data_IF_219266552042
#
_entry.id   IF_219266552042
#
_cell.length_a   1.000
_cell.length_b   1.000
_cell.length_c   1.000
_cell.angle_alpha   90.00
_cell.angle_beta   90.00
_cell.angle_gamma   90.00
#
_symmetry.space_group_name_H-M   'P 1'
#
loop_
_entity.id
_entity.type
_entity.pdbx_description
1 polymer ?
#
# COMPACT_ATOMS: atom_id res chain seq x y z
N UNK A 1 19.12 -5.70 -17.56
CA UNK A 1 20.95 -6.02 -17.70
C UNK A 1 21.06 -6.91 -16.99
N UNK A 2 22.17 -8.38 -17.02
CA UNK A 2 22.27 -9.26 -15.95
C UNK A 2 23.84 -8.80 -15.17
N UNK A 3 23.38 -8.89 -13.92
CA UNK A 3 24.05 -8.70 -13.28
C UNK A 3 25.37 -9.86 -12.51
N UNK A 4 26.03 -9.78 -14.33
CA UNK A 4 26.93 -10.59 -13.64
C UNK A 4 28.68 -10.13 -13.41
N UNK A 5 29.37 -11.00 -12.59
CA UNK A 5 30.40 -10.33 -11.66
C UNK A 5 30.75 -9.62 -10.89
N UNK A 6 31.06 -10.00 -9.67
CA UNK A 6 30.51 -9.28 -8.78
C UNK A 6 32.33 -8.70 -8.36
N UNK A 7 32.24 -7.59 -8.25
CA UNK A 7 33.36 -6.53 -7.70
C UNK A 7 33.04 -5.67 -6.58
N UNK A 8 33.71 -6.83 -5.81
CA UNK A 8 33.71 -6.37 -4.47
C UNK A 8 34.68 -4.82 -4.10
N UNK A 9 34.11 -3.87 -3.99
CA UNK A 9 35.32 -3.03 -4.60
C UNK A 9 36.64 -2.99 -3.59
N UNK A 10 37.53 -2.55 -3.82
CA UNK A 10 39.14 -2.70 -3.79
C UNK A 10 39.54 -1.22 -3.38
N UNK A 11 38.86 -0.33 -3.32
CA UNK A 11 38.89 1.25 -3.08
C UNK A 11 37.91 2.25 -2.80
N UNK A 12 37.90 3.28 -2.73
CA UNK A 12 36.79 3.82 -1.92
C UNK A 12 36.00 4.50 -3.28
N UNK A 13 36.64 4.83 -4.26
CA UNK A 13 36.22 5.56 -5.41
C UNK A 13 35.36 4.15 -6.18
N UNK A 14 35.74 2.82 -6.15
CA UNK A 14 35.13 2.15 -6.58
C UNK A 14 33.47 1.62 -5.60
N UNK A 15 33.56 1.74 -4.35
CA UNK A 15 33.09 1.73 -3.22
C UNK A 15 31.79 2.73 -3.99
N UNK A 16 31.72 3.77 -3.98
CA UNK A 16 30.81 4.99 -3.78
C UNK A 16 30.11 4.60 -5.35
N UNK A 17 31.29 4.11 -6.60
CA UNK A 17 30.47 3.39 -7.65
C UNK A 17 29.15 2.65 -7.81
N UNK A 18 29.74 1.22 -6.81
CA UNK A 18 29.22 0.24 -6.78
C UNK A 18 28.07 -0.06 -5.62
N UNK A 19 27.85 1.03 -4.59
CA UNK A 19 26.96 1.54 -3.59
C UNK A 19 26.15 1.98 -3.95
N UNK A 20 24.81 0.70 -3.81
CA UNK A 20 23.30 1.60 -4.15
C UNK A 20 23.06 1.64 -2.58
N UNK A 21 22.52 2.76 -2.65
CA UNK A 21 21.80 2.93 -1.07
C UNK A 21 20.25 2.77 -1.36
N UNK A 22 19.91 1.75 -2.02
CA UNK A 22 18.31 1.37 -2.64
C UNK A 22 18.51 0.05 -1.30
N UNK A 23 17.09 -0.01 -0.22
CA UNK A 23 17.00 -1.22 0.51
C UNK A 23 17.43 -2.51 -0.42
N UNK A 24 18.09 -3.25 0.98
CA UNK A 24 18.24 -4.28 -0.07
C UNK A 24 16.97 -5.13 -0.10
N UNK A 25 17.42 -6.20 -0.91
CA UNK A 25 16.17 -6.97 -1.84
C UNK A 25 16.77 -8.58 -2.39
N UNK A 26 15.64 -9.62 -2.63
CA UNK A 26 16.30 -10.64 -3.16
C UNK A 26 17.83 -11.01 -2.74
N UNK A 27 18.40 -11.64 -3.71
CA UNK A 27 19.99 -12.02 -3.88
C UNK A 27 20.80 -10.93 -3.21
N UNK A 28 20.40 -9.41 -3.20
CA UNK A 28 21.12 -8.67 -2.08
C UNK A 28 21.47 -8.25 -0.81
N UNK A 29 19.66 -9.11 -0.92
CA UNK A 29 19.43 -9.32 0.84
C UNK A 29 20.12 -10.70 1.42
N UNK A 30 20.57 -11.39 0.90
CA UNK A 30 21.14 -12.45 1.22
C UNK A 30 22.74 -13.06 1.40
N UNK A 31 22.86 -11.53 0.54
CA UNK A 31 24.93 -11.37 0.16
C UNK A 31 25.25 -10.36 0.68
N UNK A 32 24.67 -9.41 0.74
CA UNK A 32 25.29 -8.17 1.86
C UNK A 32 24.29 -7.25 2.79
N UNK A 33 23.24 -8.14 3.53
CA UNK A 33 22.53 -8.06 4.60
C UNK A 33 23.80 -8.35 5.96
N UNK A 34 23.62 -7.18 6.75
CA UNK A 34 24.33 -7.93 7.96
C UNK A 34 23.60 -7.34 9.27
N UNK A 35 23.67 -8.38 10.05
CA UNK A 35 22.92 -8.76 11.24
C UNK A 35 23.25 -7.59 12.30
N UNK A 36 22.75 -6.45 12.88
CA UNK A 36 23.59 -5.60 13.94
C UNK A 36 22.72 -5.69 15.14
N UNK A 37 21.89 -6.69 14.99
CA UNK A 37 21.12 -6.59 16.44
C UNK A 37 21.77 -6.57 17.83
N UNK A 38 23.32 -7.03 17.40
CA UNK A 38 24.22 -6.63 18.95
C UNK A 38 23.86 -5.77 19.68
N UNK A 39 24.18 -4.14 18.24
CA UNK A 39 23.92 -3.14 18.53
C UNK A 39 23.03 -2.16 18.71
N UNK A 40 21.97 -2.75 18.20
CA UNK A 40 20.87 -1.94 17.33
C UNK A 40 19.47 -2.34 18.54
N UNK A 41 19.08 -1.75 18.66
CA UNK A 41 17.45 -2.00 19.82
C UNK A 41 16.65 -2.79 18.62
N UNK A 42 16.63 -3.97 18.76
CA UNK A 42 15.50 -4.99 18.45
C UNK A 42 14.61 -5.22 18.84
N UNK A 43 14.03 -4.25 20.10
CA UNK A 43 12.62 -4.64 20.67
C UNK A 43 11.62 -3.78 19.99
N UNK A 44 12.04 -3.08 18.79
CA UNK A 44 10.82 -2.98 18.02
C UNK A 44 10.45 -3.61 16.72
N UNK A 45 11.84 -4.12 15.76
CA UNK A 45 11.38 -5.47 15.82
C UNK A 45 10.71 -6.39 15.93
N UNK A 46 11.12 -7.03 17.34
CA UNK A 46 10.93 -8.39 17.84
C UNK A 46 9.03 -8.31 18.16
N UNK A 47 8.88 -6.74 18.31
CA UNK A 47 7.28 -6.35 19.10
C UNK A 47 6.54 -6.64 17.59
N UNK A 48 7.22 -6.28 16.33
CA UNK A 48 5.95 -6.23 15.14
C UNK A 48 6.06 -7.66 15.20
N UNK A 49 6.97 -8.93 15.45
CA UNK A 49 6.96 -10.17 15.46
C UNK A 49 5.88 -10.54 16.12
N UNK A 50 5.96 -9.82 17.46
CA UNK A 50 5.32 -10.95 18.00
C UNK A 50 3.71 -10.26 18.24
N UNK A 51 3.62 -9.14 17.46
CA UNK A 51 2.08 -8.72 17.25
C UNK A 51 1.83 -9.54 16.00
N UNK A 52 2.32 -9.76 15.20
CA UNK A 52 2.21 -11.08 14.10
C UNK A 52 1.94 -12.36 14.81
N UNK A 53 2.76 -12.57 15.52
CA UNK A 53 2.58 -14.40 15.63
C UNK A 53 1.35 -14.15 16.49
N UNK A 54 0.83 -13.69 17.98
CA UNK A 54 -0.31 -13.63 18.74
C UNK A 54 -1.47 -12.78 17.75
N UNK A 55 -1.36 -12.53 16.49
CA UNK A 55 -2.83 -12.12 15.95
C UNK A 55 -4.02 -13.05 16.01
N UNK A 56 -5.12 -12.67 16.62
CA UNK A 56 -6.04 -13.21 16.67
C UNK A 56 -7.30 -13.23 15.65
N UNK A 57 -7.80 -14.28 15.02
CA UNK A 57 -9.02 -14.04 13.90
C UNK A 57 -9.83 -12.67 14.14
N UNK A 58 -10.29 -12.14 13.25
CA UNK A 58 -10.82 -10.98 13.53
C UNK A 58 -10.66 -9.51 14.24
N UNK A 59 -9.12 -9.80 14.76
CA UNK A 59 -8.49 -8.46 15.43
C UNK A 59 -7.86 -7.76 14.18
N UNK A 60 -7.66 -6.43 14.56
CA UNK A 60 -7.21 -5.87 12.66
C UNK A 60 -5.54 -4.89 14.12
N UNK A 61 -4.32 -4.59 13.59
CA UNK A 61 -3.59 -3.90 14.26
C UNK A 61 -2.66 -3.36 13.11
N UNK A 62 -2.87 -1.78 13.59
CA UNK A 62 -1.68 -0.87 12.60
C UNK A 62 -0.59 -0.97 13.73
N UNK A 63 0.54 -0.62 12.73
CA UNK A 63 1.36 -0.79 13.64
C UNK A 63 2.29 0.92 13.10
N UNK A 64 2.84 1.94 13.98
CA UNK A 64 3.75 2.59 13.16
C UNK A 64 5.04 1.99 13.33
N UNK A 65 5.34 2.07 12.62
CA UNK A 65 7.06 1.60 12.58
C UNK A 65 8.15 2.87 11.86
N UNK A 66 8.79 3.34 13.27
CA UNK A 66 8.76 4.73 12.77
C UNK A 66 10.79 4.60 13.36
N UNK A 67 11.05 5.25 12.85
CA UNK A 67 12.68 5.71 12.97
C UNK A 67 13.24 6.83 11.91
N UNK A 68 14.51 7.43 11.66
CA UNK A 68 15.11 7.80 11.22
C UNK A 68 15.22 7.78 10.09
N UNK A 69 15.42 8.67 8.27
CA UNK A 69 15.37 8.50 7.25
C UNK A 69 16.74 8.10 7.16
N UNK A 70 16.85 6.89 6.02
CA UNK A 70 18.60 5.99 5.91
C UNK A 70 19.04 5.07 7.09
N UNK A 71 17.74 5.48 8.26
CA UNK A 71 18.05 4.46 9.39
C UNK A 71 18.15 2.62 9.08
N UNK A 72 17.40 2.24 7.72
CA UNK A 72 17.40 1.09 7.66
C UNK A 72 16.06 0.29 7.28
N UNK A 73 15.08 1.08 7.72
CA UNK A 73 13.67 0.65 8.08
C UNK A 73 13.28 -0.39 6.71
N UNK A 74 13.02 0.24 5.45
CA UNK A 74 12.26 -0.39 4.05
C UNK A 74 13.82 -1.38 4.17
N UNK A 75 14.64 -1.95 4.42
CA UNK A 75 15.37 -2.61 4.27
C UNK A 75 15.04 -4.29 5.80
N UNK A 76 14.41 -3.50 6.76
CA UNK A 76 13.65 -4.33 7.82
C UNK A 76 12.47 -4.53 7.40
N UNK A 77 11.17 -3.67 7.07
CA UNK A 77 10.51 -3.90 6.33
C UNK A 77 10.30 -5.41 5.27
N UNK A 78 11.14 -5.39 4.65
CA UNK A 78 11.48 -6.42 3.51
C UNK A 78 12.08 -7.50 3.96
N UNK A 79 12.71 -7.80 5.32
CA UNK A 79 12.44 -9.06 5.99
C UNK A 79 11.30 -9.20 6.90
N UNK A 80 10.56 -8.43 7.17
CA UNK A 80 9.58 -8.75 7.77
C UNK A 80 7.96 -9.36 6.66
N UNK A 81 8.45 -8.62 5.19
CA UNK A 81 7.61 -9.11 4.39
C UNK A 81 8.23 -10.67 4.14
N UNK A 82 9.56 -11.15 4.01
CA UNK A 82 9.80 -12.32 3.73
C UNK A 82 9.73 -13.11 4.70
N UNK A 83 9.66 -12.74 6.11
CA UNK A 83 9.35 -13.67 7.22
C UNK A 83 7.62 -14.13 7.21
N UNK A 84 6.80 -13.28 6.76
CA UNK A 84 5.51 -13.72 7.17
C UNK A 84 4.85 -13.59 5.84
N UNK A 85 5.59 -13.88 4.79
CA UNK A 85 4.90 -14.50 3.44
C UNK A 85 4.01 -15.05 3.32
N UNK A 86 4.59 -16.72 4.05
CA UNK A 86 3.37 -17.89 4.28
C UNK A 86 2.69 -18.22 4.91
N UNK A 87 2.42 -17.23 5.74
CA UNK A 87 1.11 -16.65 6.23
C UNK A 87 0.22 -15.94 6.67
N UNK A 88 0.70 -14.67 6.12
CA UNK A 88 0.07 -13.97 5.44
C UNK A 88 -0.01 -13.25 3.97
N UNK A 89 -0.82 -12.70 3.72
CA UNK A 89 -0.88 -12.21 1.98
C UNK A 89 -0.13 -10.44 2.28
N UNK A 90 1.06 -10.80 1.78
CA UNK A 90 1.55 -9.19 1.83
C UNK A 90 1.28 -8.57 0.48
N UNK A 91 1.23 -6.75 0.99
CA UNK A 91 0.72 -6.28 0.32
C UNK A 91 1.87 -5.05 0.47
N UNK A 92 2.97 -4.77 -0.60
CA UNK A 92 3.53 -3.77 -0.66
C UNK A 92 3.73 -2.74 -1.23
N UNK A 93 3.44 -1.62 -0.16
CA UNK A 93 3.23 -0.08 -1.45
C UNK A 93 4.62 0.92 -0.63
N UNK A 94 4.92 1.31 -1.81
CA UNK A 94 6.61 2.71 -1.38
C UNK A 94 4.94 3.90 -1.79
N UNK A 95 4.75 4.30 -0.14
CA UNK A 95 3.46 5.60 -0.68
C UNK A 95 4.06 6.74 -1.34
N UNK A 96 5.31 7.33 -1.91
CA UNK A 96 6.33 8.05 -2.43
C UNK A 96 5.99 7.90 -4.09
N UNK A 97 5.18 6.62 -4.17
CA UNK A 97 5.10 6.47 -5.64
C UNK A 97 3.32 6.29 -5.88
N UNK A 98 2.52 6.45 -5.00
CA UNK A 98 1.25 6.04 -5.09
C UNK A 98 0.55 7.13 -4.56
N UNK A 99 1.01 8.48 -3.71
CA UNK A 99 0.40 9.79 -3.21
C UNK A 99 1.49 10.70 -3.53
N UNK A 100 0.97 11.53 -3.40
CA UNK A 100 1.53 12.65 -2.91
C UNK A 100 2.31 13.34 -1.42
N UNK A 101 3.43 13.22 -1.20
CA UNK A 101 3.90 13.11 0.27
C UNK A 101 4.09 14.43 0.81
N UNK A 102 4.20 15.73 0.42
CA UNK A 102 3.94 16.65 0.44
C UNK A 102 2.54 17.37 1.16
N UNK A 103 1.36 16.24 1.23
CA UNK A 103 0.31 17.09 1.07
C UNK A 103 -0.42 15.62 1.15
N UNK A 104 -0.31 14.48 1.62
CA UNK A 104 -1.02 13.10 1.75
C UNK A 104 -2.27 13.32 2.55
N UNK A 105 -3.03 12.41 2.65
CA UNK A 105 -3.77 12.30 3.63
C UNK A 105 -4.56 11.22 4.07
N UNK A 106 -5.33 10.42 5.21
CA UNK A 106 -5.62 8.93 5.31
C UNK A 106 -6.56 8.30 4.26
N UNK A 107 -7.28 9.67 3.44
CA UNK A 107 -7.97 8.92 2.35
C UNK A 107 -7.37 9.04 1.04
N UNK A 108 -6.67 9.35 1.28
CA UNK A 108 -5.48 8.98 -0.23
C UNK A 108 -4.89 7.37 -0.22
N UNK A 109 -4.85 6.78 1.37
CA UNK A 109 -3.80 5.78 1.98
C UNK A 109 -5.25 4.65 1.73
N UNK A 110 -6.45 4.82 2.14
CA UNK A 110 -7.61 4.00 1.99
C UNK A 110 -7.49 3.98 0.60
N UNK A 111 -8.34 4.98 -0.35
CA UNK A 111 -7.72 4.40 -2.11
C UNK A 111 -6.60 3.79 -2.89
N UNK A 112 -5.69 4.22 -2.01
CA UNK A 112 -4.50 3.49 -2.61
C UNK A 112 -4.68 1.78 -2.16
N UNK A 113 -4.68 1.84 -1.01
CA UNK A 113 -5.20 0.08 -0.27
C UNK A 113 -6.06 -0.37 -0.83
N UNK A 114 -7.50 -0.30 -0.86
CA UNK A 114 -8.39 -1.01 -1.81
C UNK A 114 -7.63 -0.94 -3.47
N UNK A 115 -7.04 0.08 -4.02
CA UNK A 115 -6.83 -0.34 -5.42
C UNK A 115 -5.74 -1.52 -5.27
N UNK A 116 -4.89 -1.65 -4.51
CA UNK A 116 -3.92 -2.49 -4.59
C UNK A 116 -4.88 -3.76 -4.08
N UNK A 117 -5.48 -3.85 -3.08
CA UNK A 117 -6.13 -5.19 -2.32
C UNK A 117 -6.54 -5.76 -3.83
N UNK A 118 -7.98 -5.08 -4.36
CA UNK A 118 -8.24 -5.43 -6.06
C UNK A 118 -7.64 -5.69 -6.88
N UNK A 119 -6.64 -5.46 -7.32
CA UNK A 119 -5.25 -5.24 -8.65
C UNK A 119 -4.90 -6.82 -8.03
N UNK A 120 -4.81 -7.02 -6.44
CA UNK A 120 -3.86 -8.15 -6.39
C UNK A 120 -5.11 -9.31 -6.09
N UNK A 121 -5.97 -9.08 -6.02
CA UNK A 121 -6.59 -10.11 -5.77
C UNK A 121 -7.39 -10.57 -7.19
N UNK A 122 -7.38 -9.57 -7.84
CA UNK A 122 -7.72 -9.82 -9.22
C UNK A 122 -6.82 -10.71 -9.98
N UNK A 123 -5.45 -10.40 -10.00
CA UNK A 123 -4.26 -11.06 -10.48
C UNK A 123 -4.37 -12.66 -10.53
N UNK A 124 -5.24 -12.96 -9.09
CA UNK A 124 -5.26 -13.93 -8.95
C UNK A 124 -6.66 -14.64 -8.78
N UNK A 125 -7.15 -14.42 -9.92
CA UNK A 125 -8.60 -14.55 -10.37
C UNK A 125 -9.94 -14.49 -8.94
N UNK A 126 -9.50 -13.53 -8.31
CA UNK A 126 -10.54 -13.62 -6.96
C UNK A 126 -11.41 -12.35 -7.37
N UNK A 127 -12.51 -12.12 -7.22
CA UNK A 127 -13.48 -10.77 -7.49
C UNK A 127 -14.18 -10.75 -5.88
N UNK A 128 -14.46 -9.38 -5.73
CA UNK A 128 -14.94 -8.75 -4.95
C UNK A 128 -16.52 -9.40 -5.42
N UNK A 129 -17.41 -8.63 -4.09
CA UNK A 129 -18.96 -9.29 -4.26
C UNK A 129 -19.58 -8.04 -5.14
N UNK A 130 -20.37 -8.54 -5.98
CA UNK A 130 -20.96 -7.77 -7.18
C UNK A 130 -21.96 -6.85 -6.62
N UNK A 131 -22.42 -6.77 -5.14
CA UNK A 131 -23.20 -5.76 -4.36
C UNK A 131 -22.86 -5.04 -3.88
N UNK A 132 -21.45 -5.77 -3.23
CA UNK A 132 -20.69 -5.05 -2.22
C UNK A 132 -19.51 -3.85 -3.50
N UNK A 133 -19.40 -4.25 -4.72
CA UNK A 133 -18.71 -3.14 -5.50
C UNK A 133 -20.01 -2.11 -6.17
N UNK A 134 -21.15 -3.00 -6.24
CA UNK A 134 -22.31 -1.83 -7.08
C UNK A 134 -22.52 -0.79 -6.17
N UNK A 135 -22.77 -1.22 -5.24
CA UNK A 135 -22.88 0.26 -3.51
C UNK A 135 -21.60 0.49 -3.60
N UNK A 136 -20.67 1.06 -3.83
CA UNK A 136 -19.18 1.46 -3.57
C UNK A 136 -19.18 2.35 -4.91
N UNK A 137 -19.90 1.81 -6.05
CA UNK A 137 -19.44 2.26 -7.67
C UNK A 137 -20.84 3.57 -7.49
N UNK A 138 -21.84 3.12 -6.74
CA UNK A 138 -22.68 3.76 -7.04
C UNK A 138 -23.21 5.50 -6.10
N UNK A 139 -22.62 4.88 -4.91
CA UNK A 139 -22.42 6.07 -4.20
C UNK A 139 -20.81 6.89 -4.50
N UNK A 140 -20.18 6.59 -5.36
CA UNK A 140 -18.80 7.43 -5.71
C UNK A 140 -19.54 7.91 -7.03
N UNK A 141 -20.68 7.31 -7.76
CA UNK A 141 -21.16 8.16 -9.48
C UNK A 141 -21.76 9.27 -8.70
N UNK A 142 -22.55 8.99 -7.16
CA UNK A 142 -23.69 9.36 -7.25
C UNK A 142 -22.97 11.39 -6.13
N UNK A 143 -21.89 10.94 -4.93
CA UNK A 143 -20.65 11.87 -4.58
C UNK A 143 -20.09 13.19 -6.01
N UNK A 144 -19.42 12.25 -6.57
CA UNK A 144 -18.49 12.58 -7.87
C UNK A 144 -19.70 13.07 -8.68
N UNK A 145 -20.76 13.04 -9.42
CA UNK A 145 -21.12 13.27 -10.82
C UNK A 145 -20.51 12.64 -11.54
N UNK A 146 -19.61 11.23 -11.64
CA UNK A 146 -19.29 10.65 -12.67
C UNK A 146 -19.49 9.44 -13.05
N UNK A 147 -19.76 9.31 -14.20
CA UNK A 147 -20.13 8.37 -15.41
C UNK A 147 -18.71 7.37 -15.68
N UNK A 148 -19.75 6.31 -15.88
CA UNK A 148 -18.37 5.46 -16.94
C UNK A 148 -17.87 5.45 -17.85
N UNK A 149 -18.85 6.01 -18.64
CA UNK A 149 -18.22 6.89 -19.91
C UNK A 149 -16.46 8.02 -19.66
N UNK A 150 -17.09 8.40 -18.89
CA UNK A 150 -16.11 9.59 -18.22
C UNK A 150 -14.93 8.86 -17.72
N UNK A 151 -15.15 8.36 -16.60
CA UNK A 151 -13.88 6.92 -16.04
C UNK A 151 -12.99 6.59 -17.37
N UNK A 152 -13.69 5.82 -18.44
CA UNK A 152 -12.92 5.09 -18.84
C UNK A 152 -11.85 6.14 -20.10
N UNK A 153 -12.37 7.45 -20.82
CA UNK A 153 -12.01 7.84 -21.45
C UNK A 153 -11.00 9.03 -20.07
N UNK A 154 -10.80 8.82 -19.43
CA UNK A 154 -9.88 9.89 -18.41
C UNK A 154 -9.06 8.25 -18.60
N UNK A 155 -9.25 7.21 -17.68
CA UNK A 155 -8.29 6.08 -17.67
C UNK A 155 -7.28 5.76 -19.36
N UNK A 156 -8.29 5.53 -20.57
CA UNK A 156 -7.57 5.22 -21.54
C UNK A 156 -6.88 6.59 -22.08
N UNK A 157 -6.88 8.14 -21.52
CA UNK A 157 -6.03 9.07 -21.80
C UNK A 157 -4.74 9.38 -21.02
N UNK A 158 -5.14 9.02 -20.15
CA UNK A 158 -3.89 8.68 -18.74
C UNK A 158 -2.77 7.04 -19.56
N UNK A 159 -3.25 6.56 -19.80
CA UNK A 159 -2.51 5.82 -20.46
C UNK A 159 -1.69 4.71 -18.58
N UNK A 160 -2.21 4.95 -17.33
CA UNK A 160 -2.02 4.12 -16.58
C UNK A 160 -2.49 3.04 -16.25
N UNK A 161 -3.42 2.44 -16.69
CA UNK A 161 -4.19 1.00 -16.81
C UNK A 161 -3.36 0.16 -17.85
N UNK A 162 -2.22 -0.38 -17.79
CA UNK A 162 -1.47 -1.50 -18.34
C UNK A 162 -2.55 -2.85 -18.26
N UNK A 163 -3.60 -2.35 -19.79
CA UNK A 163 -4.48 -3.63 -19.96
C UNK A 163 -3.62 -5.18 -20.42
N UNK A 164 -3.23 -5.07 -20.95
CA UNK A 164 -2.21 -6.22 -21.61
C UNK A 164 -1.45 -6.83 -20.41
N UNK A 165 -1.53 -6.31 -18.84
CA UNK A 165 -0.86 -7.30 -17.95
C UNK A 165 -1.74 -7.51 -17.16
N UNK A 166 -2.75 -7.44 -17.72
CA UNK A 166 -3.84 -8.27 -16.38
C UNK A 166 -4.58 -9.56 -17.13
N UNK A 167 -4.40 -10.94 -16.86
CA UNK A 167 -4.85 -12.12 -17.17
C UNK A 167 -6.45 -12.31 -17.40
N UNK A 168 -7.01 -11.17 -16.29
CA UNK A 168 -8.40 -11.13 -15.82
C UNK A 168 -8.93 -9.18 -16.04
N UNK A 169 -10.28 -9.16 -16.74
CA UNK A 169 -10.90 -7.90 -17.24
C UNK A 169 -10.79 -7.39 -15.77
N UNK A 170 -10.55 -5.82 -16.13
CA UNK A 170 -10.34 -5.25 -15.38
C UNK A 170 -12.02 -4.23 -15.20
N UNK A 171 -12.39 -4.38 -13.78
CA UNK A 171 -13.60 -3.89 -13.69
C UNK A 171 -13.50 -2.42 -13.16
N UNK A 172 -14.92 -1.96 -13.41
CA UNK A 172 -15.01 -0.14 -13.38
C UNK A 172 -14.74 -0.28 -11.79
N UNK A 173 -14.80 -0.03 -10.98
CA UNK A 173 -13.96 0.07 -9.83
C UNK A 173 -12.46 0.19 -10.00
N UNK A 174 -12.02 -0.98 -10.44
CA UNK A 174 -10.29 -0.38 -10.71
C UNK A 174 -9.95 1.03 -11.37
N UNK A 175 -10.29 1.05 -12.49
CA UNK A 175 -10.72 1.85 -13.75
C UNK A 175 -11.16 3.36 -12.94
N UNK A 176 -12.04 3.08 -11.37
CA UNK A 176 -12.53 4.31 -10.50
C UNK A 176 -11.12 4.65 -9.91
N UNK A 177 -11.17 4.03 -9.20
CA UNK A 177 -9.36 4.23 -7.96
C UNK A 177 -8.50 5.04 -9.27
N UNK A 178 -8.03 4.17 -9.94
CA UNK A 178 -6.92 4.73 -10.79
C UNK A 178 -7.90 6.47 -11.07
N UNK A 179 -8.16 6.45 -11.67
CA UNK A 179 -8.88 7.63 -12.25
C UNK A 179 -8.54 8.87 -11.07
N UNK A 180 -9.45 8.44 -9.78
CA UNK A 180 -9.34 9.17 -8.34
C UNK A 180 -8.08 9.30 -8.01
N UNK A 181 -7.37 8.27 -7.35
CA UNK A 181 -5.88 8.84 -7.47
C UNK A 181 -5.40 9.95 -8.73
N UNK A 182 -5.25 9.73 -9.98
CA UNK A 182 -4.90 10.70 -10.78
C UNK A 182 -5.33 12.07 -10.47
N UNK A 183 -6.47 12.26 -9.93
CA UNK A 183 -7.23 13.34 -9.84
C UNK A 183 -6.67 14.11 -8.47
N UNK A 184 -6.51 13.02 -7.78
CA UNK A 184 -5.69 13.72 -6.15
C UNK A 184 -4.25 13.52 -7.11
N UNK A 185 -3.20 13.57 -7.19
CA UNK A 185 -1.94 13.66 -7.71
C UNK A 185 -2.60 15.04 -8.92
N UNK A 186 -3.25 15.03 -9.46
CA UNK A 186 -3.33 16.51 -10.52
C UNK A 186 -3.24 17.62 -9.66
N UNK A 187 -4.23 18.74 -10.15
CA UNK A 187 -3.64 20.18 -9.78
C UNK A 187 -4.47 20.37 -8.73
N UNK A 188 -4.07 20.90 -7.92
CA UNK A 188 -4.76 21.60 -6.06
C UNK A 188 -6.56 21.70 -6.50
N UNK A 189 -6.71 22.09 -7.48
CA UNK A 189 -8.50 22.25 -8.03
C UNK A 189 -8.81 21.03 -7.65
N UNK A 190 -8.34 20.20 -8.65
CA UNK A 190 -9.14 18.85 -8.95
C UNK A 190 -8.67 18.15 -7.18
N UNK A 191 -7.78 18.08 -6.98
CA UNK A 191 -7.60 17.17 -5.39
C UNK A 191 -8.22 17.43 -4.07
N UNK A 192 -8.38 19.28 -4.26
CA UNK A 192 -9.46 19.60 -3.59
C UNK A 192 -10.61 19.32 -3.27
N UNK A 193 -11.19 19.57 -4.90
CA UNK A 193 -13.01 18.93 -5.07
C UNK A 193 -12.97 17.43 -4.65
N UNK A 194 -12.09 16.36 -5.40
CA UNK A 194 -12.66 15.53 -4.60
C UNK A 194 -11.99 14.82 -3.40
N UNK A 195 -11.36 15.78 -2.51
CA UNK A 195 -11.42 15.44 -0.89
C UNK A 195 -12.25 15.79 -0.76
N UNK A 196 -13.16 17.08 -0.85
CA UNK A 196 -14.29 17.37 -0.13
C UNK A 196 -15.29 16.76 -0.13
N UNK A 197 -15.24 16.16 -1.30
CA UNK A 197 -16.57 15.01 -1.66
C UNK A 197 -16.20 13.85 -1.04
N UNK A 198 -15.27 13.67 -0.70
CA UNK A 198 -14.96 12.34 0.04
C UNK A 198 -15.00 12.42 1.32
N UNK A 199 -14.59 13.77 1.98
CA UNK A 199 -14.65 13.86 3.14
C UNK A 199 -16.16 14.15 3.42
N UNK A 200 -16.83 14.86 3.10
CA UNK A 200 -18.21 14.42 3.46
C UNK A 200 -18.96 13.56 3.74
N UNK A 201 -18.61 12.48 3.68
CA UNK A 201 -19.56 11.02 4.01
C UNK A 201 -18.08 9.98 3.90
N UNK A 202 -17.01 10.54 4.94
CA UNK A 202 -16.01 9.90 5.43
C UNK A 202 -16.12 8.29 5.72
N UNK A 203 -17.41 8.52 6.70
CA UNK A 203 -18.07 7.03 7.38
C UNK A 203 -18.29 6.18 6.73
N UNK A 204 -18.97 6.66 5.44
CA UNK A 204 -19.65 5.51 4.63
C UNK A 204 -18.35 4.98 3.66
N UNK A 205 -17.26 5.83 3.11
CA UNK A 205 -15.76 5.54 2.34
C UNK A 205 -15.35 4.50 3.73
N UNK A 206 -14.81 4.56 4.58
CA UNK A 206 -13.76 3.77 5.66
C UNK A 206 -15.17 2.06 6.13
N UNK A 207 -16.54 2.53 5.98
CA UNK A 207 -17.59 1.32 6.19
C UNK A 207 -16.98 0.54 5.06
N UNK A 208 -17.33 1.19 3.63
CA UNK A 208 -17.62 0.84 1.95
C UNK A 208 -16.07 0.02 1.98
N UNK A 209 -14.86 0.49 2.30
CA UNK A 209 -13.41 0.10 2.47
C UNK A 209 -13.61 -1.44 3.20
N UNK A 210 -13.92 -1.30 4.66
CA UNK A 210 -13.88 -2.80 5.44
C UNK A 210 -14.91 -4.01 4.69
N UNK A 211 -16.17 -3.29 4.39
CA UNK A 211 -16.66 -4.56 3.50
C UNK A 211 -15.97 -5.42 2.49
N UNK A 212 -15.33 -4.20 1.65
CA UNK A 212 -14.41 -4.95 0.46
C UNK A 212 -13.03 -5.45 0.95
N UNK A 213 -12.74 -4.98 2.10
CA UNK A 213 -11.47 -5.91 2.69
C UNK A 213 -11.91 -7.07 3.49
N UNK A 214 -12.99 -7.11 4.19
CA UNK A 214 -13.44 -8.35 5.05
C UNK A 214 -13.93 -9.30 3.36
N UNK A 215 -14.53 -8.67 2.56
CA UNK A 215 -14.72 -10.05 1.07
C UNK A 215 -14.02 -10.18 0.55
N UNK A 216 -12.77 -9.84 0.09
CA UNK A 216 -11.35 -9.89 -0.30
C UNK A 216 -10.57 -10.64 0.50
N UNK A 217 -10.56 -10.23 1.77
CA UNK A 217 -10.05 -11.33 2.82
C UNK A 217 -10.90 -12.93 2.97
N UNK A 218 -12.19 -12.94 3.01
CA UNK A 218 -12.98 -14.07 3.03
C UNK A 218 -12.78 -15.32 1.83
N UNK A 219 -12.51 -14.22 0.61
CA UNK A 219 -12.63 -15.26 -0.67
C UNK A 219 -10.73 -15.58 -0.69
N UNK A 220 -9.98 -14.46 -0.66
CA UNK A 220 -8.76 -15.44 -0.36
C UNK A 220 -8.54 -15.99 0.50
N UNK A 221 -9.11 -16.20 1.58
CA UNK A 221 -8.95 -17.71 2.53
C UNK A 221 -9.34 -19.34 2.08
N UNK A 222 -10.75 -19.00 1.00
CA UNK A 222 -10.75 -19.77 0.47
C UNK A 222 -10.11 -20.29 -0.70
N UNK A 223 -9.97 -19.49 -1.12
CA UNK A 223 -8.56 -20.32 -2.39
C UNK A 223 -7.20 -20.34 -2.02
N UNK A 224 -6.91 -20.02 -0.57
CA UNK A 224 -5.57 -20.28 -0.11
C UNK A 224 -5.84 -20.05 1.53
N UNK A 225 -6.45 -21.03 2.15
CA UNK A 225 -6.38 -21.58 3.79
C UNK A 225 -5.44 -20.90 4.48
N UNK A 226 -4.38 -20.92 3.82
CA UNK A 226 -3.04 -20.95 4.60
C UNK A 226 -2.96 -19.36 4.94
N UNK A 227 -3.06 -18.40 4.68
CA UNK A 227 -3.33 -17.14 4.84
C UNK A 227 -3.87 -16.51 5.89
N UNK A 228 -3.40 -16.58 7.22
CA UNK A 228 -4.44 -15.70 8.52
C UNK A 228 -4.69 -14.35 8.18
N UNK A 229 -4.31 -13.05 7.03
CA UNK A 229 -5.07 -12.24 6.93
C UNK A 229 -4.11 -11.10 5.75
N UNK A 230 -4.46 -10.21 5.37
CA UNK A 230 -3.76 -9.05 4.36
C UNK A 230 -2.77 -8.40 5.91
N UNK A 231 -1.40 -8.43 5.12
CA UNK A 231 -0.52 -7.79 5.89
C UNK A 231 0.23 -6.61 5.00
N UNK A 232 -0.14 -5.03 5.21
CA UNK A 232 -0.14 -4.11 4.13
C UNK A 232 0.80 -3.42 4.80
N UNK A 233 2.16 -3.49 4.24
CA UNK A 233 2.98 -2.69 3.94
C UNK A 233 3.19 -1.09 3.64
N UNK A 234 2.83 -0.12 4.19
CA UNK A 234 3.35 1.07 3.78
C UNK A 234 4.78 2.03 3.76
N UNK A 235 5.41 1.95 2.81
CA UNK A 235 6.86 2.19 3.06
C UNK A 235 7.16 3.77 2.92
N UNK A 236 8.23 4.42 3.00
CA UNK A 236 8.23 5.61 2.51
C UNK A 236 7.40 6.58 3.05
N UNK A 237 6.30 6.56 4.31
CA UNK A 237 5.96 7.41 5.00
C UNK A 237 6.43 8.46 5.63
N UNK A 238 7.89 8.25 6.18
CA UNK A 238 8.99 8.96 6.82
C UNK A 238 9.07 10.01 5.51
N UNK A 239 8.81 10.05 4.96
CA UNK A 239 9.56 11.42 3.53
C UNK A 239 8.43 12.19 3.91
N UNK A 240 7.04 12.43 4.33
CA UNK A 240 6.26 13.13 4.22
C UNK A 240 6.83 14.64 5.14
N UNK A 241 5.93 15.55 4.90
CA UNK A 241 6.56 16.89 5.84
C UNK A 241 6.28 16.82 7.50
N UNK A 242 6.92 17.48 8.75
CA UNK A 242 6.25 17.28 9.71
C UNK A 242 4.65 16.98 9.89
N UNK A 243 3.72 18.69 9.23
CA UNK A 243 2.97 19.26 9.36
C UNK A 243 1.90 17.85 8.88
N UNK A 244 2.61 17.01 7.76
CA UNK A 244 1.81 16.16 7.21
C UNK A 244 1.47 14.55 7.84
N UNK A 245 2.78 14.73 8.93
CA UNK A 245 2.76 13.49 9.84
C UNK A 245 2.08 13.84 10.31
N UNK A 246 1.94 15.03 11.62
CA UNK A 246 0.86 15.34 12.27
C UNK A 246 -0.11 15.08 12.01
N UNK A 247 -0.83 15.52 10.86
CA UNK A 247 -1.93 15.36 10.39
C UNK A 247 -2.49 13.89 10.13
N UNK A 248 -1.41 12.43 9.97
CA UNK A 248 -1.68 11.25 9.53
C UNK A 248 -1.43 10.73 10.75
N UNK A 249 -0.62 10.36 11.48
CA UNK A 249 -0.33 9.79 12.74
C UNK A 249 -0.57 10.27 14.00
N UNK A 250 -1.00 11.46 14.22
CA UNK A 250 -1.89 12.01 15.63
C UNK A 250 -2.84 12.69 15.03
N UNK A 251 -3.59 13.43 14.26
CA UNK A 251 -4.93 14.04 14.06
C UNK A 251 -6.34 13.04 13.55
N UNK A 252 -5.43 12.13 12.67
CA UNK A 252 -6.32 10.80 12.29
C UNK A 252 -5.57 9.71 12.24
N UNK A 253 -4.95 9.66 13.40
CA UNK A 253 -4.46 8.36 13.90
C UNK A 253 -5.91 7.45 14.16
N UNK A 254 -7.08 7.67 14.61
CA UNK A 254 -8.11 6.91 14.47
C UNK A 254 -9.02 6.12 13.76
N UNK A 255 -8.67 7.23 12.26
CA UNK A 255 -9.03 6.64 10.84
C UNK A 255 -8.09 5.66 10.59
N UNK A 256 -7.01 5.85 10.26
CA UNK A 256 -5.99 4.57 10.14
C UNK A 256 -5.82 3.63 10.24
N UNK A 257 -6.51 3.59 12.26
CA UNK A 257 -6.79 2.39 12.96
C UNK A 257 -7.97 1.71 12.67
N UNK A 258 -9.21 2.39 12.29
CA UNK A 258 -10.46 2.02 11.79
C UNK A 258 -10.47 1.05 10.87
N UNK A 259 -9.57 0.93 10.00
CA UNK A 259 -9.44 -0.04 8.75
C UNK A 259 -9.52 -1.70 9.26
N UNK A 260 -9.81 -2.18 8.78
CA UNK A 260 -10.23 -4.02 8.98
C UNK A 260 -9.83 -4.94 8.04
#
# INVERSE_FOLDING_TARGET
>A
MTMTQTNLAKNLKEAYRICNLDPLRGEAMKRYYVDLSKVRNTKAIGQVDTILEFQEPEKFTTILFTGHRGCGKSTELRRIQERWQEKYFIIYLEADREIDIEDARYIDLYLVLIKQIEYELRQRGIKFDDELLGNFEAWFKDITEETEETVEKSVSMSGTLDVSSSPFPIPFVAKLLVKLLAQIKGSDKSKKTIRQTLEQDISRLQADVNFLLDDGFRKLQQKFPQYQGFLVIFDNLDRVTPEVGDHLFFDYAAQLQALR
#
